data_IF_869596433645
#
_entry.id   IF_869596433645
#
_cell.length_a   1.000
_cell.length_b   1.000
_cell.length_c   1.000
_cell.angle_alpha   90.00
_cell.angle_beta   90.00
_cell.angle_gamma   90.00
#
_symmetry.space_group_name_H-M   'P 1'
#
loop_
_entity.id
_entity.type
_entity.pdbx_description
1 polymer ?
#
# COMPACT_ATOMS: atom_id res chain seq x y z
N UNK A 1 12.40 2.72 -26.97
CA UNK A 1 11.22 2.70 -27.26
C UNK A 1 10.21 1.75 -26.95
N UNK A 2 10.14 0.67 -27.01
CA UNK A 2 8.64 -0.25 -27.32
C UNK A 2 7.85 -0.05 -26.12
N UNK A 3 8.59 -0.24 -24.94
CA UNK A 3 8.08 -0.28 -23.30
C UNK A 3 6.92 1.24 -23.20
N UNK A 4 7.26 2.20 -23.53
CA UNK A 4 6.16 3.36 -23.51
C UNK A 4 4.83 2.97 -23.76
N UNK A 5 4.69 2.07 -25.22
CA UNK A 5 3.65 2.53 -26.00
C UNK A 5 2.88 1.13 -25.15
N UNK A 6 3.34 0.28 -24.87
CA UNK A 6 2.53 -0.79 -24.22
C UNK A 6 2.17 -0.46 -22.87
N UNK A 7 2.45 0.64 -21.85
CA UNK A 7 2.00 1.19 -20.59
C UNK A 7 0.61 1.97 -20.89
N UNK A 8 0.67 2.79 -22.21
CA UNK A 8 -0.15 3.82 -22.53
C UNK A 8 -1.50 2.83 -23.00
N UNK A 9 -1.34 2.12 -23.82
CA UNK A 9 -2.11 1.08 -24.18
C UNK A 9 -3.22 0.03 -22.89
N UNK A 10 -2.34 -0.43 -22.23
CA UNK A 10 -2.63 -1.19 -20.84
C UNK A 10 -3.64 0.15 -20.11
N UNK A 11 -3.03 1.20 -19.79
CA UNK A 11 -3.64 2.46 -19.22
C UNK A 11 -4.79 2.67 -20.06
N UNK A 12 -5.42 2.71 -21.28
CA UNK A 12 -6.35 3.19 -21.88
C UNK A 12 -6.87 2.25 -21.56
N UNK A 13 -6.68 1.27 -22.00
CA UNK A 13 -7.72 -0.03 -21.65
C UNK A 13 -8.60 -0.33 -19.83
N UNK A 14 -7.24 -0.04 -19.20
CA UNK A 14 -7.87 0.04 -18.05
C UNK A 14 -8.74 1.08 -17.73
N UNK A 15 -8.76 2.10 -18.34
CA UNK A 15 -9.68 4.06 -18.24
C UNK A 15 -11.11 3.36 -18.83
N UNK A 16 -11.27 2.56 -19.66
CA UNK A 16 -12.48 1.84 -20.50
C UNK A 16 -13.64 1.07 -19.47
N UNK A 17 -12.49 0.22 -18.31
CA UNK A 17 -13.44 -0.72 -17.67
C UNK A 17 -14.37 -0.13 -17.05
N UNK A 18 -15.30 -0.21 -16.76
CA UNK A 18 -16.82 0.20 -15.40
C UNK A 18 -17.46 -0.96 -15.59
N UNK A 19 -17.83 -1.14 -14.02
CA UNK A 19 -19.05 -2.08 -13.55
C UNK A 19 -18.14 -3.54 -13.74
N UNK A 20 -18.93 -4.77 -13.53
CA UNK A 20 -18.52 -6.05 -13.37
C UNK A 20 -18.15 -6.44 -14.38
N UNK A 21 -16.72 -6.98 -14.47
CA UNK A 21 -15.09 -7.83 -14.78
C UNK A 21 -15.32 -9.19 -15.40
N UNK A 22 -15.76 -9.78 -15.12
CA UNK A 22 -15.94 -11.43 -15.09
C UNK A 22 -15.53 -11.72 -16.29
N UNK A 23 -15.77 -10.84 -17.31
CA UNK A 23 -15.35 -11.48 -19.24
C UNK A 23 -13.76 -10.61 -19.36
N UNK A 24 -13.75 -9.57 -18.71
CA UNK A 24 -12.48 -8.93 -18.95
C UNK A 24 -11.09 -9.39 -17.83
N UNK A 25 -11.47 -10.05 -16.96
CA UNK A 25 -10.61 -10.35 -15.85
C UNK A 25 -9.49 -11.09 -16.29
N UNK A 26 -9.69 -12.18 -17.08
CA UNK A 26 -7.98 -12.69 -17.12
C UNK A 26 -7.43 -11.71 -18.19
N UNK A 27 -7.63 -10.51 -18.68
CA UNK A 27 -6.66 -9.86 -19.50
C UNK A 27 -6.27 -8.52 -18.54
N UNK A 28 -7.07 -8.45 -17.63
CA UNK A 28 -6.75 -7.18 -16.64
C UNK A 28 -6.01 -7.85 -15.56
N UNK A 29 -5.75 -9.09 -15.17
CA UNK A 29 -4.59 -9.73 -14.63
C UNK A 29 -3.53 -9.94 -15.06
N UNK A 30 -3.83 -10.28 -16.35
CA UNK A 30 -2.15 -10.34 -16.94
C UNK A 30 -1.64 -8.93 -17.04
N UNK A 31 -2.11 -8.10 -17.75
CA UNK A 31 -1.60 -6.56 -17.53
C UNK A 31 -1.27 -6.08 -16.08
N UNK A 32 -1.61 -6.56 -15.11
CA UNK A 32 -1.15 -6.24 -13.51
C UNK A 32 -0.29 -6.68 -12.92
N UNK A 33 0.16 -8.31 -13.37
CA UNK A 33 0.95 -9.15 -13.48
C UNK A 33 2.06 -8.23 -14.36
N UNK A 34 1.86 -8.11 -15.49
CA UNK A 34 3.15 -8.08 -16.74
C UNK A 34 3.50 -6.46 -15.54
N UNK A 35 2.84 -5.47 -15.34
CA UNK A 35 3.60 -4.14 -14.31
C UNK A 35 4.11 -4.21 -13.10
N UNK A 36 3.70 -5.52 -12.57
CA UNK A 36 4.79 -6.00 -11.58
C UNK A 36 5.82 -7.12 -11.55
N UNK A 37 5.61 -7.48 -12.56
CA UNK A 37 6.47 -8.42 -13.05
C UNK A 37 7.58 -7.34 -13.91
N UNK A 38 7.58 -5.71 -14.40
CA UNK A 38 8.49 -5.18 -15.24
C UNK A 38 9.22 -4.46 -13.96
N UNK A 39 8.35 -3.67 -12.75
CA UNK A 39 8.82 -3.13 -11.12
C UNK A 39 9.50 -3.91 -10.75
N UNK A 40 9.36 -5.01 -10.60
CA UNK A 40 10.40 -6.31 -10.08
C UNK A 40 11.57 -6.18 -10.33
N UNK A 41 11.42 -6.49 -12.06
CA UNK A 41 12.67 -6.93 -12.65
C UNK A 41 13.65 -5.76 -12.67
N UNK A 42 13.18 -3.99 -12.73
CA UNK A 42 13.81 -3.62 -12.19
C UNK A 42 14.46 -3.21 -11.19
N UNK A 43 13.89 -3.59 -9.66
CA UNK A 43 14.44 -3.92 -8.47
C UNK A 43 15.61 -4.92 -8.62
N UNK A 44 15.56 -6.08 -9.00
CA UNK A 44 16.64 -7.13 -8.72
C UNK A 44 17.57 -6.45 -9.84
N UNK A 45 17.49 -6.47 -10.63
CA UNK A 45 18.59 -5.61 -11.86
C UNK A 45 19.68 -4.46 -11.46
N UNK A 46 18.98 -3.70 -10.24
CA UNK A 46 19.72 -2.77 -9.72
C UNK A 46 20.44 -2.61 -8.12
N UNK A 47 20.07 -4.16 -7.42
CA UNK A 47 20.47 -4.17 -6.28
C UNK A 47 19.78 -3.25 -5.02
N UNK A 48 18.15 -2.34 -6.14
CA UNK A 48 17.90 -1.42 -5.54
C UNK A 48 17.30 -1.88 -3.92
N UNK A 49 17.66 -2.09 -3.33
CA UNK A 49 16.35 -2.17 -1.97
C UNK A 49 16.96 -0.75 -0.90
N UNK A 50 17.22 -0.02 -1.14
CA UNK A 50 16.68 1.48 -0.71
C UNK A 50 15.35 1.90 -1.17
N UNK A 51 14.65 1.54 -0.38
CA UNK A 51 13.63 2.41 -0.70
C UNK A 51 13.25 4.07 -0.59
N UNK A 52 14.07 4.10 0.06
CA UNK A 52 14.17 5.48 1.35
C UNK A 52 15.22 6.32 0.83
N UNK A 53 16.30 5.61 0.55
CA UNK A 53 17.89 6.84 0.41
C UNK A 53 18.22 6.75 -0.95
N UNK A 54 19.20 7.55 -1.21
CA UNK A 54 19.90 8.22 -1.93
C UNK A 54 20.47 7.30 -2.76
N UNK A 55 19.86 6.94 -4.30
CA UNK A 55 20.11 6.25 -5.44
C UNK A 55 21.77 6.35 -5.57
N UNK A 56 22.09 5.18 -5.23
CA UNK A 56 23.51 4.94 -5.88
C UNK A 56 23.70 4.84 -7.55
N UNK A 57 24.54 5.39 -8.12
CA UNK A 57 24.71 5.54 -9.80
C UNK A 57 24.09 4.40 -10.25
N UNK A 58 23.30 4.32 -11.21
CA UNK A 58 23.38 3.41 -11.97
C UNK A 58 23.87 3.39 -12.83
N UNK A 59 24.41 2.18 -13.89
CA UNK A 59 24.20 1.99 -15.52
C UNK A 59 23.56 3.19 -16.25
N UNK A 60 24.04 3.63 -17.32
CA UNK A 60 23.54 4.63 -18.16
C UNK A 60 22.36 4.06 -18.85
N UNK A 61 22.22 2.45 -19.63
CA UNK A 61 21.45 1.87 -19.80
C UNK A 61 19.77 1.84 -18.94
N UNK A 62 20.40 1.76 -17.71
CA UNK A 62 19.29 1.33 -16.40
C UNK A 62 18.56 2.24 -16.06
N UNK A 63 19.08 3.35 -16.40
CA UNK A 63 18.76 4.69 -16.12
C UNK A 63 17.91 5.10 -16.63
N UNK A 64 18.11 5.01 -18.49
CA UNK A 64 16.82 5.14 -19.23
C UNK A 64 15.83 4.67 -19.09
N UNK A 65 15.94 3.28 -19.01
CA UNK A 65 14.67 2.74 -18.38
C UNK A 65 13.91 3.37 -17.34
N UNK A 66 15.02 3.47 -16.25
CA UNK A 66 14.27 3.98 -15.30
C UNK A 66 13.45 5.09 -15.67
N UNK A 67 13.84 5.93 -16.14
CA UNK A 67 13.03 7.10 -16.57
C UNK A 67 12.20 7.55 -17.78
N UNK A 68 12.15 6.53 -18.31
CA UNK A 68 11.02 5.94 -18.94
C UNK A 68 9.63 5.42 -18.71
N UNK A 69 10.35 4.59 -17.44
CA UNK A 69 8.95 4.02 -17.26
C UNK A 69 8.17 4.55 -16.35
N UNK A 70 9.56 5.74 -15.40
CA UNK A 70 8.49 6.39 -14.81
C UNK A 70 7.70 7.72 -14.99
N UNK A 71 8.10 8.31 -16.08
CA UNK A 71 7.39 9.40 -16.90
C UNK A 71 6.43 8.26 -17.55
N UNK A 72 5.98 6.80 -18.40
CA UNK A 72 5.22 6.65 -18.27
C UNK A 72 4.36 6.35 -17.18
N UNK A 73 4.51 5.82 -16.34
CA UNK A 73 3.53 6.04 -14.72
C UNK A 73 2.84 7.21 -14.59
N UNK A 74 3.83 8.38 -14.71
CA UNK A 74 3.33 9.45 -13.88
C UNK A 74 2.28 9.96 -15.07
N UNK A 75 2.93 10.01 -16.71
CA UNK A 75 1.39 10.08 -17.46
C UNK A 75 0.24 9.39 -18.04
N UNK A 76 0.09 8.14 -17.15
CA UNK A 76 -1.00 7.07 -16.83
C UNK A 76 -1.16 7.04 -15.67
N UNK A 77 -0.80 7.92 -14.64
CA UNK A 77 -1.76 7.92 -13.28
C UNK A 77 -1.53 6.92 -12.45
N UNK A 78 -0.83 5.93 -12.75
CA UNK A 78 -0.01 5.09 -12.50
C UNK A 78 -0.57 3.52 -13.04
N UNK A 79 -1.30 3.77 -14.72
CA UNK A 79 -1.57 3.11 -15.51
C UNK A 79 -3.17 2.81 -15.20
N UNK A 80 -3.59 4.17 -14.96
CA UNK A 80 -4.94 4.02 -14.31
C UNK A 80 -5.50 2.71 -13.40
N UNK A 81 -4.87 2.11 -12.67
CA UNK A 81 -5.19 1.19 -11.76
C UNK A 81 -6.30 1.60 -10.44
N UNK A 82 -5.94 2.82 -10.22
CA UNK A 82 -6.36 3.47 -8.64
C UNK A 82 -8.37 3.28 -9.20
N UNK A 83 -8.15 4.20 -11.04
CA UNK A 83 -9.43 4.55 -11.24
C UNK A 83 -10.50 3.25 -11.38
N UNK A 84 -9.37 2.30 -12.24
CA UNK A 84 -9.90 0.56 -12.57
C UNK A 84 -10.39 -0.11 -11.13
N UNK A 85 -9.67 0.18 -10.44
CA UNK A 85 -10.41 -0.12 -9.26
C UNK A 85 -11.23 0.58 -8.10
N UNK A 86 -11.62 1.76 -8.35
CA UNK A 86 -12.90 2.73 -7.62
C UNK A 86 -14.02 2.00 -8.75
N UNK A 87 -13.77 2.57 -10.18
CA UNK A 87 -14.98 1.72 -11.11
C UNK A 87 -15.19 0.17 -10.62
N UNK A 88 -14.40 -0.76 -9.98
CA UNK A 88 -15.04 -2.36 -10.53
C UNK A 88 -15.73 -2.19 -8.83
N UNK A 89 -14.95 -1.67 -7.78
CA UNK A 89 -15.34 -1.72 -6.71
C UNK A 89 -16.75 -0.82 -5.62
N UNK A 90 -16.69 0.23 -6.63
CA UNK A 90 -17.49 1.43 -6.01
C UNK A 90 -18.70 1.86 -7.74
N UNK A 91 -18.57 0.87 -8.63
CA UNK A 91 -19.20 1.25 -9.74
C UNK A 91 -20.87 1.59 -9.11
N UNK A 92 -21.72 1.21 -7.71
CA UNK A 92 -22.70 0.99 -7.69
C UNK A 92 -22.89 2.12 -6.82
N UNK A 93 -22.03 2.95 -6.56
CA UNK A 93 -21.82 3.99 -5.66
C UNK A 93 -21.06 4.08 -4.35
N UNK A 94 -20.89 4.72 -3.56
CA UNK A 94 -19.97 4.61 -2.28
C UNK A 94 -21.14 4.20 -1.20
N UNK A 95 -21.31 3.15 -0.63
CA UNK A 95 -22.66 2.40 -0.03
C UNK A 95 -22.47 3.28 1.48
N UNK A 96 -23.64 3.85 1.65
CA UNK A 96 -23.66 4.40 3.09
C UNK A 96 -23.09 3.69 4.34
N UNK A 97 -22.64 3.98 5.00
CA UNK A 97 -21.39 2.83 5.88
C UNK A 97 -22.32 3.49 7.18
N UNK A 98 -23.86 3.89 7.25
CA UNK A 98 -24.01 4.26 9.04
C UNK A 98 -25.63 3.35 8.80
N UNK A 99 -25.77 2.62 7.92
CA UNK A 99 -26.91 1.77 8.28
C UNK A 99 -26.82 0.33 8.63
N UNK A 100 -26.77 -0.39 9.26
CA UNK A 100 -26.45 -1.85 9.70
C UNK A 100 -26.45 -2.76 8.78
N UNK A 101 -26.33 -2.24 7.32
CA UNK A 101 -26.47 -3.41 5.74
C UNK A 101 -25.39 -3.51 6.11
N UNK A 102 -25.02 -5.00 5.46
CA UNK A 102 -23.13 -5.37 5.49
C UNK A 102 -22.75 -5.14 4.15
N UNK A 103 -21.75 -5.08 3.69
CA UNK A 103 -21.36 -4.63 1.80
C UNK A 103 -21.82 -5.48 1.12
N UNK A 104 -22.21 -5.11 0.19
CA UNK A 104 -22.56 -5.66 -0.93
C UNK A 104 -21.05 -6.81 -1.54
N UNK A 105 -21.73 -8.12 -1.86
CA UNK A 105 -20.77 -8.53 -1.61
C UNK A 105 -19.99 -8.82 -3.09
N UNK A 106 -18.91 -8.97 -2.92
CA UNK A 106 -17.94 -8.99 -3.76
C UNK A 106 -17.54 -10.54 -4.56
N UNK A 107 -17.65 -10.26 -5.82
CA UNK A 107 -17.17 -11.30 -6.75
C UNK A 107 -15.69 -11.87 -6.25
N UNK A 108 -15.02 -13.14 -6.91
CA UNK A 108 -14.07 -13.63 -6.57
C UNK A 108 -12.81 -12.97 -7.83
N UNK A 109 -13.97 -12.59 -8.98
CA UNK A 109 -13.35 -12.12 -9.81
C UNK A 109 -12.14 -10.34 -9.70
N UNK A 110 -13.64 -9.90 -8.72
CA UNK A 110 -13.15 -8.34 -8.69
C UNK A 110 -12.15 -8.47 -7.19
N UNK A 111 -12.18 -9.55 -6.30
CA UNK A 111 -11.46 -9.42 -5.14
C UNK A 111 -10.16 -9.97 -5.84
N UNK A 112 -9.49 -10.85 -6.74
CA UNK A 112 -8.28 -11.34 -7.31
C UNK A 112 -8.26 -10.02 -7.98
N UNK A 113 -8.92 -9.30 -8.83
CA UNK A 113 -8.38 -7.78 -9.24
C UNK A 113 -7.89 -7.01 -8.24
N UNK A 114 -8.70 -6.72 -7.20
CA UNK A 114 -8.14 -5.39 -6.36
C UNK A 114 -7.23 -6.07 -5.27
N UNK A 115 -6.97 -7.11 -4.84
CA UNK A 115 -5.24 -8.04 -4.95
C UNK A 115 -4.02 -7.16 -5.58
N UNK A 116 -4.15 -7.83 -7.12
CA UNK A 116 -3.26 -7.55 -8.39
C UNK A 116 -3.18 -5.97 -8.60
N UNK A 117 -4.11 -5.27 -8.28
CA UNK A 117 -4.06 -4.14 -8.83
C UNK A 117 -3.04 -3.31 -7.22
N UNK A 118 -3.52 -3.74 -6.19
CA UNK A 118 -2.86 -3.22 -5.13
C UNK A 118 -1.65 -3.45 -4.99
N UNK A 119 -1.04 -4.98 -4.79
CA UNK A 119 0.04 -5.80 -5.40
C UNK A 119 1.05 -4.79 -6.58
N UNK A 120 0.77 -4.46 -7.38
CA UNK A 120 1.13 -3.28 -8.55
C UNK A 120 1.08 -2.20 -8.27
N UNK A 121 0.87 -1.67 -7.20
CA UNK A 121 0.80 0.08 -6.64
C UNK A 121 1.57 -0.21 -5.62
N UNK A 122 2.00 -1.57 -5.18
CA UNK A 122 3.26 -1.91 -3.99
C UNK A 122 4.44 -2.13 -4.77
N UNK A 123 4.39 -2.55 -6.16
CA UNK A 123 5.58 -2.85 -6.93
C UNK A 123 6.09 -1.33 -7.61
N UNK A 124 4.93 -0.22 -7.68
CA UNK A 124 5.79 0.89 -8.18
C UNK A 124 6.04 1.25 -7.13
N UNK A 125 5.53 1.70 -5.72
CA UNK A 125 6.06 2.34 -4.21
C UNK A 125 7.32 1.34 -4.37
N UNK A 126 7.76 0.58 -4.53
CA UNK A 126 9.36 -0.13 -4.41
C UNK A 126 10.28 0.49 -5.34
N UNK A 127 9.38 0.31 -6.61
CA UNK A 127 10.16 1.21 -8.07
C UNK A 127 10.76 2.33 -7.77
N UNK A 128 9.65 3.26 -7.31
CA UNK A 128 10.02 4.79 -7.22
C UNK A 128 9.36 5.34 -5.93
N UNK A 129 9.42 5.43 -4.87
CA UNK A 129 8.19 5.70 -3.81
C UNK A 129 7.74 7.16 -3.78
N UNK A 130 8.91 7.92 -4.63
CA UNK A 130 8.28 9.61 -4.28
C UNK A 130 7.34 9.63 -5.65
N UNK A 131 7.52 9.15 -6.60
CA UNK A 131 6.85 9.29 -7.90
C UNK A 131 5.43 8.74 -7.82
N UNK A 132 5.37 7.48 -6.89
CA UNK A 132 4.15 7.14 -6.65
C UNK A 132 3.65 7.76 -5.70
N UNK A 133 4.37 8.35 -4.36
CA UNK A 133 3.27 9.68 -3.85
C UNK A 133 3.20 10.35 -4.55
N UNK A 134 3.92 11.32 -5.47
CA UNK A 134 3.50 12.09 -6.39
C UNK A 134 2.15 12.55 -7.36
N UNK A 135 1.76 10.46 -7.64
CA UNK A 135 0.83 10.68 -8.29
C UNK A 135 -0.27 10.37 -7.90
N UNK A 136 -0.39 9.34 -6.63
CA UNK A 136 -1.11 8.52 -6.10
C UNK A 136 -1.98 9.84 -4.68
N UNK A 137 -1.43 11.21 -4.86
CA UNK A 137 -1.43 12.40 -3.77
C UNK A 137 -2.36 13.21 -4.60
N UNK A 138 -2.25 13.06 -6.34
CA UNK A 138 -3.18 13.95 -6.45
C UNK A 138 -4.59 13.83 -6.00
N UNK A 139 -5.38 15.20 -6.22
CA UNK A 139 -6.91 15.38 -5.33
C UNK A 139 -7.74 14.30 -5.95
N UNK A 140 -8.04 14.11 -7.16
CA UNK A 140 -8.91 13.56 -7.00
C UNK A 140 -8.54 11.70 -7.37
N UNK A 141 -7.29 11.29 -7.71
CA UNK A 141 -6.77 9.97 -7.06
C UNK A 141 -6.81 9.47 -5.71
N UNK A 142 -6.47 10.73 -4.63
CA UNK A 142 -6.10 10.13 -3.16
C UNK A 142 -7.41 10.29 -2.54
N UNK A 143 -8.57 11.10 -3.03
CA UNK A 143 -9.95 10.52 -2.58
C UNK A 143 -10.84 9.27 -3.33
N UNK A 144 -10.26 8.63 -4.27
CA UNK A 144 -10.47 7.29 -4.83
C UNK A 144 -9.90 6.24 -3.99
N UNK A 145 -8.87 6.97 -3.96
CA UNK A 145 -8.05 5.60 -2.99
C UNK A 145 -8.38 5.43 -1.55
N UNK A 146 -8.50 6.80 -0.93
CA UNK A 146 -9.07 6.63 0.56
C UNK A 146 -10.70 6.14 0.45
N UNK A 147 -11.26 6.32 -0.27
CA UNK A 147 -12.54 5.55 -0.95
C UNK A 147 -12.31 3.74 -0.81
N UNK A 148 -11.62 3.72 -1.54
CA UNK A 148 -11.34 1.88 -2.18
C UNK A 148 -10.65 1.64 -0.50
N UNK A 149 -9.55 2.19 -0.38
CA UNK A 149 -8.92 1.93 1.11
C UNK A 149 -9.99 1.48 2.39
N UNK A 150 -11.14 2.36 2.68
CA UNK A 150 -11.98 2.28 4.06
C UNK A 150 -13.27 1.56 3.34
N UNK A 151 -13.12 1.34 2.14
CA UNK A 151 -14.30 0.04 2.15
C UNK A 151 -13.70 -1.17 1.46
N UNK A 152 -12.83 -1.30 1.43
CA UNK A 152 -12.11 -2.50 1.32
C UNK A 152 -11.73 -3.07 3.25
N UNK A 153 -11.13 -2.04 3.94
CA UNK A 153 -11.28 -2.45 5.33
C UNK A 153 -12.74 -2.78 5.99
N UNK A 154 -13.68 -2.17 5.68
CA UNK A 154 -15.39 -2.60 6.29
C UNK A 154 -15.72 -3.82 5.76
N UNK A 155 -15.12 -4.06 4.04
CA UNK A 155 -15.46 -5.10 3.71
C UNK A 155 -14.77 -6.50 4.10
N UNK A 156 -13.57 -5.93 4.59
CA UNK A 156 -12.94 -7.30 5.74
C UNK A 156 -13.58 -7.63 6.79
N UNK A 157 -13.85 -6.87 7.43
CA UNK A 157 -14.32 -6.69 8.77
C UNK A 157 -15.89 -7.10 9.08
N UNK A 158 -16.59 -7.14 7.97
CA UNK A 158 -18.25 -7.24 7.59
C UNK A 158 -18.00 -8.67 7.77
N UNK A 159 -16.86 -9.23 6.63
CA UNK A 159 -17.08 -10.65 6.61
C UNK A 159 -16.00 -11.46 7.20
N UNK A 160 -15.78 -11.29 8.46
CA UNK A 160 -14.94 -12.15 9.56
C UNK A 160 -15.44 -13.46 10.13
N UNK A 161 -16.99 -13.69 9.76
CA UNK A 161 -17.31 -14.83 9.91
C UNK A 161 -16.69 -16.44 8.86
N UNK A 162 -15.14 -15.76 8.45
CA UNK A 162 -14.78 -17.16 7.30
C UNK A 162 -12.89 -16.68 7.70
N UNK A 163 -12.63 -17.30 7.45
CA UNK A 163 -10.82 -17.40 7.66
C UNK A 163 -11.24 -17.77 6.34
N UNK A 164 -10.62 -17.11 5.41
CA UNK A 164 -10.44 -16.52 4.38
C UNK A 164 -9.25 -16.10 3.95
N UNK A 165 -8.24 -17.10 3.06
CA UNK A 165 -6.72 -16.31 3.33
C UNK A 165 -6.57 -15.36 2.12
N UNK A 166 -7.72 -15.70 1.16
CA UNK A 166 -7.88 -14.40 -0.05
C UNK A 166 -8.54 -13.02 0.57
N UNK A 167 -9.44 -13.02 1.47
CA UNK A 167 -9.91 -11.63 2.06
C UNK A 167 -8.58 -11.00 2.59
N UNK A 168 -7.71 -12.32 3.78
CA UNK A 168 -6.13 -11.84 4.08
C UNK A 168 -5.17 -11.43 3.31
N UNK A 169 -5.11 -11.95 2.34
CA UNK A 169 -3.95 -11.78 0.92
C UNK A 169 -4.38 -10.19 0.09
N UNK A 170 -5.74 -9.84 0.27
CA UNK A 170 -6.35 -8.47 0.12
C UNK A 170 -6.11 -7.37 1.16
N UNK A 171 -6.24 -7.55 1.86
CA UNK A 171 -5.89 -6.71 3.24
C UNK A 171 -4.61 -6.31 3.28
N UNK A 172 -3.93 -7.50 3.56
CA UNK A 172 -2.20 -7.37 3.54
C UNK A 172 -1.31 -6.75 2.51
N UNK A 173 -2.15 -6.81 1.30
CA UNK A 173 -1.53 -6.08 -0.09
C UNK A 173 -2.06 -4.29 0.20
N UNK A 174 -3.29 -4.08 0.82
CA UNK A 174 -3.61 -2.82 1.28
C UNK A 174 -2.83 -2.49 1.98
N UNK A 175 -3.02 -2.92 3.11
CA UNK A 175 -2.10 -2.64 4.35
C UNK A 175 -0.42 -1.80 3.63
N UNK A 176 0.14 -2.94 3.21
CA UNK A 176 1.34 -2.12 2.05
C UNK A 176 1.38 -0.83 1.24
N UNK A 177 -0.34 -0.89 0.35
CA UNK A 177 0.06 0.60 -0.03
C UNK A 177 -0.59 1.55 0.61
N UNK A 178 -1.38 1.32 1.69
CA UNK A 178 -1.46 2.69 2.55
C UNK A 178 0.04 3.20 3.00
N UNK A 179 1.03 1.99 3.66
CA UNK A 179 1.80 2.13 4.55
C UNK A 179 2.90 3.10 3.63
N UNK A 180 3.42 2.67 2.09
CA UNK A 180 4.03 3.25 1.40
C UNK A 180 3.10 5.19 0.52
N UNK A 181 1.65 5.13 0.88
CA UNK A 181 1.54 6.23 0.21
C UNK A 181 1.68 7.39 2.22
N UNK A 182 1.42 6.70 2.78
CA UNK A 182 1.60 7.70 4.05
C UNK A 182 3.26 7.98 4.67
N UNK A 183 4.11 6.89 4.15
CA UNK A 183 5.23 7.30 4.54
C UNK A 183 5.96 8.52 4.84
N UNK A 184 6.90 8.89 5.52
CA UNK A 184 7.21 10.60 5.55
C UNK A 184 6.52 11.43 4.71
N UNK A 185 5.55 11.78 4.71
CA UNK A 185 4.77 12.36 3.76
C UNK A 185 3.61 12.72 4.91
N UNK A 186 3.86 14.31 5.23
CA UNK A 186 2.72 14.64 6.62
C UNK A 186 1.48 14.81 5.72
N UNK A 187 1.04 15.37 4.29
CA UNK A 187 -0.03 15.73 3.35
C UNK A 187 -1.20 14.55 3.64
N UNK A 188 -0.36 13.12 3.00
CA UNK A 188 -0.99 11.83 2.61
C UNK A 188 -1.45 11.02 4.61
N UNK A 189 -0.74 11.37 5.38
CA UNK A 189 -0.80 11.32 6.57
C UNK A 189 -2.14 11.77 7.00
N UNK A 190 -2.42 13.32 6.69
CA UNK A 190 -3.45 14.03 6.81
C UNK A 190 -4.57 13.70 5.92
N UNK A 191 -4.71 12.86 4.75
CA UNK A 191 -5.67 12.54 4.20
C UNK A 191 -6.44 11.26 4.64
N UNK A 192 -5.80 10.17 5.24
CA UNK A 192 -6.30 9.33 6.01
C UNK A 192 -6.92 9.71 6.91
N UNK A 193 -6.81 10.60 7.33
CA UNK A 193 -7.65 10.62 8.98
C UNK A 193 -8.71 11.79 8.84
N UNK A 194 -8.95 12.31 7.45
CA UNK A 194 -10.10 13.14 7.43
C UNK A 194 -11.15 12.32 6.18
N UNK A 195 -12.40 13.05 6.48
CA UNK A 195 -13.49 12.90 5.07
C UNK A 195 -14.74 12.15 6.81
N UNK A 196 -15.86 11.27 6.06
CA UNK A 196 -16.73 10.46 6.84
C UNK A 196 -15.83 9.55 7.94
N UNK A 197 -16.07 9.46 8.69
CA UNK A 197 -16.25 8.57 10.12
C UNK A 197 -16.51 7.31 10.06
N UNK A 198 -16.52 5.82 10.41
CA UNK A 198 -14.81 5.61 10.81
C UNK A 198 -13.73 6.14 9.71
N UNK A 199 -13.03 6.57 10.03
CA UNK A 199 -11.62 7.11 9.20
C UNK A 199 -11.01 5.42 8.65
N UNK A 200 -10.31 6.14 7.76
CA UNK A 200 -9.22 5.15 6.93
C UNK A 200 -8.15 4.83 8.42
N UNK A 201 -7.63 5.82 8.78
CA UNK A 201 -6.63 5.53 10.22
C UNK A 201 -7.16 4.79 11.04
N UNK A 202 -9.06 5.46 11.50
CA UNK A 202 -9.53 5.03 12.71
C UNK A 202 -9.84 3.25 12.32
N UNK A 203 -10.35 2.68 11.10
CA UNK A 203 -10.60 1.55 10.68
C UNK A 203 -9.16 0.65 10.85
N UNK A 204 -8.04 1.40 10.20
CA UNK A 204 -6.79 -0.20 10.83
C UNK A 204 -6.29 -0.35 12.25
N UNK A 205 -6.74 1.02 13.08
CA UNK A 205 -7.03 0.24 14.44
C UNK A 205 -7.82 -0.22 15.42
N UNK A 206 -8.88 -0.58 14.44
CA UNK A 206 -10.01 -1.64 14.69
C UNK A 206 -9.73 -2.74 13.70
N UNK A 207 -8.49 -3.49 13.90
CA UNK A 207 -8.62 -4.71 13.01
C UNK A 207 -8.86 -5.87 14.19
N UNK A 208 -8.82 -6.92 13.66
CA UNK A 208 -8.85 -8.07 14.57
C UNK A 208 -7.84 -8.04 15.39
N UNK A 209 -8.11 -8.20 17.12
CA UNK A 209 -6.91 -8.28 17.90
C UNK A 209 -5.06 -9.06 17.42
N UNK A 210 -5.48 -10.06 16.92
CA UNK A 210 -4.51 -10.85 16.29
C UNK A 210 -3.89 -9.69 15.52
N UNK A 211 -4.20 -9.05 15.00
CA UNK A 211 -3.22 -8.15 14.13
C UNK A 211 -2.32 -7.34 15.10
N UNK A 212 -2.81 -7.53 16.36
CA UNK A 212 -2.10 -5.98 17.66
C UNK A 212 -1.13 -7.25 18.38
N UNK A 213 -1.19 -8.78 18.21
CA UNK A 213 -0.54 -9.63 19.21
C UNK A 213 -0.06 -10.75 18.75
N UNK A 214 -0.45 -11.31 17.43
CA UNK A 214 0.28 -12.30 17.13
C UNK A 214 1.87 -11.62 16.00
N UNK A 215 2.94 -11.96 16.60
CA UNK A 215 4.11 -11.26 16.48
C UNK A 215 4.42 -11.63 14.70
N UNK A 216 3.60 -12.60 13.88
CA UNK A 216 3.22 -12.20 12.18
C UNK A 216 2.47 -11.43 11.72
N UNK A 217 1.39 -11.05 12.47
CA UNK A 217 0.36 -9.95 11.80
C UNK A 217 0.88 -8.71 12.31
N UNK A 218 1.44 -8.50 13.16
CA UNK A 218 1.75 -7.33 13.67
C UNK A 218 3.05 -6.64 12.94
N UNK A 219 3.87 -7.78 12.39
CA UNK A 219 4.92 -7.33 11.29
C UNK A 219 4.23 -6.93 9.93
N UNK A 220 3.23 -7.45 9.91
CA UNK A 220 2.03 -6.76 8.96
C UNK A 220 1.70 -4.96 8.94
N UNK A 221 0.99 -5.31 10.28
CA UNK A 221 0.26 -3.85 10.86
C UNK A 221 1.22 -3.20 11.36
N UNK A 222 1.87 -3.27 12.06
CA UNK A 222 2.43 -1.83 12.71
C UNK A 222 3.11 -1.15 12.18
N UNK A 223 3.78 -1.82 10.75
CA UNK A 223 4.85 -0.39 10.14
C UNK A 223 4.17 0.38 9.51
N UNK A 224 2.79 -0.17 8.62
CA UNK A 224 2.02 0.54 8.22
C UNK A 224 1.23 1.69 9.26
N UNK A 225 1.06 1.63 10.62
CA UNK A 225 0.78 2.51 11.77
C UNK A 225 1.81 3.20 12.54
N UNK A 226 3.01 2.95 12.30
CA UNK A 226 4.62 4.04 12.04
C UNK A 226 4.21 4.44 11.31
N UNK A 227 4.40 4.50 10.15
CA UNK A 227 4.13 5.44 8.47
C UNK A 227 2.84 6.32 8.63
N UNK A 228 2.03 6.02 9.22
CA UNK A 228 0.70 6.81 9.16
C UNK A 228 0.57 8.02 10.20
N UNK A 229 1.67 7.45 11.21
CA UNK A 229 1.57 8.28 12.57
C UNK A 229 2.62 9.13 12.89
N UNK A 230 4.06 8.56 12.42
CA UNK A 230 5.07 9.27 12.47
C UNK A 230 5.63 10.88 12.16
N UNK A 231 5.61 11.72 13.22
CA UNK A 231 5.90 13.00 13.05
C UNK A 231 4.23 13.26 12.67
N UNK A 232 3.48 13.09 13.48
CA UNK A 232 1.89 13.64 12.97
C UNK A 232 0.99 12.96 14.62
N UNK A 233 1.08 14.44 14.99
CA UNK A 233 0.43 14.37 16.28
C UNK A 233 -1.35 13.92 16.77
N UNK A 234 -1.84 14.09 15.40
CA UNK A 234 -3.28 14.06 15.58
C UNK A 234 -3.29 12.75 15.24
N UNK A 235 -2.46 12.14 14.48
CA UNK A 235 -2.75 10.88 14.16
C UNK A 235 -2.62 9.85 14.68
N UNK A 236 -1.72 10.17 15.79
CA UNK A 236 -0.82 9.90 16.91
C UNK A 236 -2.26 9.62 18.22
N UNK A 237 -2.55 10.85 17.93
CA UNK A 237 -3.92 10.75 19.28
C UNK A 237 -4.93 10.00 19.07
N UNK A 238 -5.27 9.67 17.21
CA UNK A 238 -6.40 9.40 17.03
C UNK A 238 -6.39 7.91 17.17
N UNK A 239 -4.61 6.79 16.95
CA UNK A 239 -4.86 5.84 17.45
C UNK A 239 -4.34 5.28 18.86
N UNK A 240 -4.09 6.66 19.56
CA UNK A 240 -4.08 6.04 21.31
C UNK A 240 -5.72 6.06 21.66
N UNK A 241 -6.78 6.34 21.10
CA UNK A 241 -7.99 6.05 21.57
C UNK A 241 -8.29 4.88 21.56
N UNK A 242 -7.28 3.66 20.83
CA UNK A 242 -8.16 2.27 20.54
C UNK A 242 -7.31 1.32 20.79
N UNK A 243 -5.85 1.84 20.59
CA UNK A 243 -4.09 1.31 21.30
C UNK A 243 -3.48 2.52 21.98
N UNK A 244 -2.25 1.51 22.70
CA UNK A 244 -1.26 1.61 23.37
C UNK A 244 -0.27 2.31 22.28
N UNK A 245 0.44 3.48 22.22
CA UNK A 245 1.50 3.83 21.29
C UNK A 245 2.67 3.06 22.06
N UNK A 246 2.65 2.67 23.13
CA UNK A 246 3.63 1.47 23.27
C UNK A 246 3.69 0.67 22.39
N UNK A 247 2.86 -0.01 22.33
CA UNK A 247 3.35 -1.30 20.97
C UNK A 247 3.74 -1.22 19.82
N UNK A 248 3.82 0.19 19.74
CA UNK A 248 4.59 0.44 18.29
C UNK A 248 6.37 0.73 18.90
N UNK A 249 6.07 1.29 19.68
CA UNK A 249 7.37 1.61 20.23
C UNK A 249 8.02 0.47 21.00
N UNK A 250 7.67 -1.01 21.37
CA UNK A 250 8.52 -2.23 21.41
C UNK A 250 8.54 -2.85 20.21
N UNK A 251 7.74 -2.16 19.58
CA UNK A 251 8.12 -3.51 18.10
C UNK A 251 9.45 -2.54 17.35
N UNK A 252 9.14 -1.31 17.63
CA UNK A 252 10.40 -0.65 16.83
C UNK A 252 11.77 -0.77 17.82
N UNK A 253 12.18 -1.21 19.21
CA UNK A 253 13.04 -1.17 20.37
C UNK A 253 13.02 -2.78 19.99
N UNK A 254 12.34 -3.73 19.24
CA UNK A 254 12.24 -4.98 19.14
C UNK A 254 13.38 -5.04 17.49
N UNK A 255 12.78 -4.36 16.90
CA UNK A 255 13.70 -4.77 15.11
C UNK A 255 14.54 -3.80 15.32
N UNK A 256 15.11 -2.81 16.49
CA UNK A 256 16.04 -2.00 16.34
C UNK A 256 17.38 -3.18 17.22
N UNK A 257 16.97 -4.40 17.84
CA UNK A 257 17.60 -5.37 18.70
C UNK A 257 17.96 -6.38 17.64
N UNK A 258 16.91 -7.09 16.86
CA UNK A 258 16.64 -8.03 16.35
C UNK A 258 17.55 -7.95 14.64
N UNK A 259 18.24 -6.62 14.48
CA UNK A 259 18.97 -6.26 13.41
C UNK A 259 20.37 -6.31 12.79
N UNK A 260 20.71 -7.44 12.65
CA UNK A 260 21.63 -8.22 12.16
C UNK A 260 22.18 -6.99 10.59
N UNK A 261 23.39 -6.00 10.93
CA UNK A 261 23.69 -5.20 9.66
C UNK A 261 24.01 -6.13 8.07
N UNK A 262 23.23 -7.32 8.20
CA UNK A 262 23.93 -8.44 6.97
C UNK A 262 22.91 -7.89 5.81
N UNK A 263 23.86 -7.56 5.17
CA UNK A 263 24.05 -8.06 3.85
C UNK A 263 23.11 -7.53 2.80
N UNK A 264 22.67 -6.44 1.83
CA UNK A 264 21.28 -6.57 1.29
C UNK A 264 21.92 -7.41 -0.27
N UNK A 265 22.33 -8.22 -0.34
CA UNK A 265 21.76 -9.18 -1.35
C UNK A 265 21.18 -10.85 -1.23
N UNK A 266 20.85 -10.66 -0.22
CA UNK A 266 20.43 -12.09 0.23
C UNK A 266 18.78 -12.05 0.06
N UNK A 267 17.96 -10.60 -0.05
CA UNK A 267 16.48 -10.70 0.58
C UNK A 267 16.03 -11.81 -0.52
N UNK A 268 16.28 -12.11 -1.98
CA UNK A 268 15.71 -12.28 -3.07
C UNK A 268 15.09 -14.00 -2.68
N UNK A 269 15.83 -14.49 -1.60
CA UNK A 269 15.17 -15.97 -1.25
C UNK A 269 14.10 -16.19 -0.58
N UNK A 270 14.55 -14.53 0.54
CA UNK A 270 13.23 -14.95 1.32
C UNK A 270 11.43 -14.58 0.74
N UNK A 271 10.56 -14.82 0.60
CA UNK A 271 9.30 -14.63 -0.43
C UNK A 271 8.42 -13.47 0.59
N UNK A 272 9.40 -13.14 2.26
CA UNK A 272 8.47 -12.14 3.10
C UNK A 272 9.38 -11.36 2.75
N UNK A 273 10.27 -10.81 2.39
CA UNK A 273 11.27 -9.72 2.05
C UNK A 273 10.43 -8.20 2.29
N UNK A 274 9.39 -8.20 1.45
CA UNK A 274 8.12 -6.65 1.47
C UNK A 274 7.77 -6.68 3.15
N UNK A 275 7.69 -7.27 3.83
CA UNK A 275 7.28 -7.31 5.06
C UNK A 275 8.26 -6.79 5.75
N UNK A 276 9.44 -7.04 5.77
CA UNK A 276 10.67 -6.35 6.50
C UNK A 276 10.67 -5.12 6.45
N UNK A 277 10.77 -4.28 8.02
CA UNK A 277 10.11 -3.12 8.60
C UNK A 277 11.08 -1.98 7.75
N UNK A 278 12.26 -2.14 7.32
CA UNK A 278 13.35 -1.39 6.55
C UNK A 278 12.59 -0.97 5.33
N UNK A 279 11.65 -1.69 4.67
CA UNK A 279 11.04 -1.65 3.52
C UNK A 279 10.04 -0.35 3.65
N UNK A 280 9.21 -0.52 4.53
CA UNK A 280 8.24 -0.02 5.14
C UNK A 280 8.23 1.13 5.80
N UNK A 281 9.63 1.41 6.57
CA UNK A 281 9.76 2.71 7.32
C UNK A 281 11.58 2.43 7.53
N UNK A 282 12.08 3.83 6.95
CA UNK A 282 13.39 3.79 6.91
C UNK A 282 14.25 3.55 7.92
N UNK A 283 15.24 2.72 8.26
CA UNK A 283 16.08 2.38 9.16
C UNK A 283 16.59 3.99 10.35
N UNK A 284 16.69 4.78 9.44
CA UNK A 284 17.77 6.10 10.07
C UNK A 284 16.33 6.55 10.82
N UNK A 285 14.89 6.55 10.55
CA UNK A 285 14.28 7.25 11.78
C UNK A 285 13.51 6.19 12.58
N UNK A 286 13.97 4.85 12.76
CA UNK A 286 13.78 4.09 13.74
C UNK A 286 13.47 4.62 15.16
N UNK A 287 14.92 5.59 15.54
CA UNK A 287 14.78 5.84 17.16
C UNK A 287 14.19 6.98 16.79
N UNK A 288 14.60 8.09 16.48
CA UNK A 288 12.98 8.99 16.08
C UNK A 288 11.59 8.53 16.32
N UNK A 289 11.48 7.63 15.20
CA UNK A 289 9.95 7.20 15.53
C UNK A 289 9.59 6.52 17.03
N UNK A 290 10.63 5.84 17.61
CA UNK A 290 10.68 5.40 18.94
C UNK A 290 10.78 6.45 19.59
N UNK A 291 11.20 7.24 20.03
CA UNK A 291 10.89 8.35 20.80
C UNK A 291 9.00 9.10 20.75
N UNK A 292 8.99 9.05 19.65
CA UNK A 292 7.91 9.63 19.13
C UNK A 292 6.32 9.13 19.79
N UNK A 293 6.80 7.71 20.00
CA UNK A 293 5.34 6.70 20.46
C UNK A 293 5.90 6.63 22.37
N UNK A 294 7.04 6.64 22.16
CA UNK A 294 6.96 6.68 23.96
C UNK A 294 6.18 7.49 24.62
N UNK A 295 6.38 8.90 24.43
CA UNK A 295 6.00 10.00 24.88
C UNK A 295 4.56 10.22 24.76
N UNK A 296 4.22 10.28 26.18
CA UNK A 296 2.78 11.00 26.44
C UNK A 296 2.57 12.16 26.02
N UNK A 297 2.11 12.51 25.07
CA UNK A 297 1.91 14.31 25.17
C UNK A 297 0.81 14.32 26.20
#
# INVERSE_FOLDING_TARGET
MVSVGVVDKVAEYFHRVHGPVDREQPFLLKCMQLMTCITNLHLRRNGRLDVFGTKKPLRECDSHLETHLESAFRATSLVNVVSLLYSILLHSGVPSRGSQSPPPRLSSSTINLAISGLRMLNHMALFHLPMFQSVLGDDALSLEFRHISTYLLWYYSASQAYSDEILTSLLHELLLTVGYFTVLNADHQTIIHSGHTPTLLQQLVTLPFPYFSDPRLTRVLFPTLIACCHNNKTNKTIIQQEMSGQLLSDFLQKALQDDPETDACCWESDPDWRWKTHFRFPRSRWSEANEFFTKND
#
